data_IF_479649339864
#
_entry.id   IF_479649339864
#
_cell.length_a   1.000
_cell.length_b   1.000
_cell.length_c   1.000
_cell.angle_alpha   90.00
_cell.angle_beta   90.00
_cell.angle_gamma   90.00
#
_symmetry.space_group_name_H-M   'P 1'
#
loop_
_entity.id
_entity.type
_entity.pdbx_description
1 polymer ?
#
# COMPACT_ATOMS: atom_id res chain seq x y z
N UNK A 1 8.90 5.81 23.12
CA UNK A 1 9.52 4.58 22.86
C UNK A 1 8.71 4.09 21.56
N UNK A 2 9.21 3.76 20.46
CA UNK A 2 8.48 3.05 19.17
C UNK A 2 7.79 1.77 19.68
N UNK A 3 7.00 0.99 18.94
CA UNK A 3 6.56 -0.92 19.23
C UNK A 3 7.35 -0.69 18.56
N UNK A 4 7.72 -2.10 18.74
CA UNK A 4 8.87 -3.16 17.99
C UNK A 4 7.75 -3.93 16.19
N UNK A 5 6.48 -3.29 16.65
CA UNK A 5 5.48 -3.79 15.88
C UNK A 5 6.08 -2.58 14.30
N UNK A 6 5.84 -1.19 14.88
CA UNK A 6 6.12 0.26 14.27
C UNK A 6 7.04 0.04 13.53
N UNK A 7 8.25 -0.31 14.14
CA UNK A 7 9.82 -0.77 13.48
C UNK A 7 9.84 -1.40 13.04
N UNK A 8 9.16 -2.44 12.84
CA UNK A 8 9.52 -3.80 11.84
C UNK A 8 8.46 -3.33 10.46
N UNK A 9 7.32 -2.77 10.61
CA UNK A 9 6.85 -2.41 9.40
C UNK A 9 7.25 -1.03 9.14
N UNK A 10 8.41 -0.11 9.57
CA UNK A 10 8.72 0.80 8.46
C UNK A 10 10.13 0.06 7.85
N UNK A 11 10.53 -1.07 8.65
CA UNK A 11 11.69 -1.61 7.90
C UNK A 11 11.41 -2.28 6.65
N UNK A 12 10.21 -3.35 7.10
CA UNK A 12 9.53 -3.82 5.60
C UNK A 12 8.98 -2.58 4.30
N UNK A 13 8.45 -1.80 4.97
CA UNK A 13 8.12 -0.60 3.86
C UNK A 13 9.73 -0.05 3.05
N UNK A 14 10.25 0.01 4.03
CA UNK A 14 11.73 0.55 2.88
C UNK A 14 12.26 -0.50 1.92
N UNK A 15 12.50 -1.61 2.80
CA UNK A 15 12.91 -3.09 1.89
C UNK A 15 11.76 -3.13 1.08
N UNK A 16 10.67 -3.29 0.67
CA UNK A 16 9.94 -3.26 -0.15
C UNK A 16 10.12 -2.07 -1.37
N UNK A 17 9.73 -0.64 -0.75
CA UNK A 17 10.40 0.44 -1.34
C UNK A 17 11.98 -0.23 -2.83
N UNK A 18 13.07 -0.28 -2.09
CA UNK A 18 14.49 -0.77 -2.55
C UNK A 18 14.09 -1.96 -3.47
N UNK A 19 13.23 -3.11 -3.65
CA UNK A 19 13.01 -4.00 -3.92
C UNK A 19 11.97 -3.91 -5.19
N UNK A 20 11.06 -2.39 -5.40
CA UNK A 20 10.57 -2.26 -6.13
C UNK A 20 10.80 -1.45 -7.43
N UNK A 21 12.44 -0.69 -6.75
CA UNK A 21 13.77 0.07 -7.63
C UNK A 21 14.47 -0.61 -8.59
N UNK A 22 14.43 -2.32 -8.42
CA UNK A 22 14.65 -2.65 -9.15
C UNK A 22 14.14 -3.79 -9.97
N UNK A 23 13.19 -3.17 -10.24
CA UNK A 23 12.15 -4.13 -11.01
C UNK A 23 11.43 -3.30 -12.35
N UNK A 24 10.82 -3.79 -12.71
CA UNK A 24 10.34 -3.01 -14.17
C UNK A 24 8.75 -3.11 -14.48
N UNK A 25 7.88 -2.42 -14.10
CA UNK A 25 6.43 -2.36 -14.14
C UNK A 25 5.77 -2.13 -15.54
N UNK A 26 4.89 -3.05 -15.97
CA UNK A 26 3.91 -2.09 -16.97
C UNK A 26 2.99 -1.13 -16.35
N UNK A 27 1.49 -0.76 -16.92
CA UNK A 27 0.73 -0.05 -16.36
C UNK A 27 -0.05 -0.73 -14.85
N UNK A 28 -0.63 -2.02 -15.56
CA UNK A 28 -1.14 -2.71 -14.62
C UNK A 28 -0.34 -3.26 -13.02
N UNK A 29 0.40 -3.24 -13.21
CA UNK A 29 1.61 -3.81 -12.04
C UNK A 29 1.78 -2.40 -11.69
N UNK A 30 2.20 -1.15 -12.07
CA UNK A 30 1.92 -0.01 -11.23
C UNK A 30 0.65 0.22 -10.55
N UNK A 31 -0.38 0.26 -11.31
CA UNK A 31 -1.71 0.09 -10.40
C UNK A 31 -2.29 -0.43 -9.32
N UNK A 32 -1.62 -1.88 -9.71
CA UNK A 32 -1.69 -3.34 -8.70
C UNK A 32 -1.29 -2.61 -7.48
N UNK A 33 0.16 -2.32 -7.29
CA UNK A 33 1.03 -1.85 -6.50
C UNK A 33 0.30 -0.30 -5.76
N UNK A 34 -0.29 0.72 -6.31
CA UNK A 34 -1.10 1.42 -6.36
C UNK A 34 -2.06 1.24 -5.41
N UNK A 35 -2.75 0.52 -5.88
CA UNK A 35 -3.99 -0.35 -4.81
C UNK A 35 -3.27 -1.38 -3.60
N UNK A 36 -2.04 -1.70 -3.26
CA UNK A 36 -2.06 -2.54 -2.48
C UNK A 36 -1.61 -1.72 -1.54
N UNK A 37 -0.68 -0.74 -1.76
CA UNK A 37 -0.35 0.06 -0.82
C UNK A 37 -1.72 1.51 -0.36
N UNK A 38 -2.42 1.95 -0.61
CA UNK A 38 -3.91 2.40 -0.23
C UNK A 38 -4.51 1.41 0.39
N UNK A 39 -4.62 0.35 0.30
CA UNK A 39 -5.15 -0.93 0.86
C UNK A 39 -4.31 -0.97 2.11
N UNK A 40 -2.78 -1.38 2.14
CA UNK A 40 -2.14 -1.33 3.74
C UNK A 40 -2.46 -0.44 4.57
N UNK A 41 -2.61 1.15 3.31
CA UNK A 41 -2.70 2.15 4.71
C UNK A 41 -4.00 2.01 5.69
N UNK A 42 -4.91 1.52 4.85
CA UNK A 42 -6.05 1.47 6.07
C UNK A 42 -6.05 -0.15 7.06
N UNK A 43 -5.42 -0.82 6.40
CA UNK A 43 -5.10 -2.03 7.46
C UNK A 43 -3.74 -1.62 8.49
N UNK A 44 -3.29 -1.02 8.14
CA UNK A 44 -2.06 -0.53 9.27
C UNK A 44 -2.18 0.54 10.37
N UNK A 45 -3.36 1.18 10.04
CA UNK A 45 -3.72 2.31 10.66
C UNK A 45 -3.59 1.92 12.66
N UNK A 46 -4.11 0.09 12.90
CA UNK A 46 -4.23 0.21 14.26
C UNK A 46 -3.22 -0.70 14.65
N UNK A 47 -2.00 -0.87 14.04
CA UNK A 47 -0.21 -1.43 14.43
C UNK A 47 0.39 0.10 14.66
N UNK A 48 0.24 0.69 14.59
CA UNK A 48 0.84 1.95 14.20
C UNK A 48 0.99 3.54 14.73
N UNK A 49 2.35 3.38 15.61
CA UNK A 49 2.56 4.52 16.85
C UNK A 49 2.33 6.29 15.66
N UNK A 50 3.01 6.23 14.57
CA UNK A 50 3.53 7.00 13.68
C UNK A 50 2.54 7.03 12.56
N UNK A 51 1.39 7.24 11.92
CA UNK A 51 0.88 7.45 11.07
C UNK A 51 0.80 8.10 9.74
N UNK A 52 1.84 8.96 10.53
CA UNK A 52 2.45 9.73 9.25
C UNK A 52 3.78 9.67 8.92
N UNK A 53 4.35 8.91 9.35
CA UNK A 53 5.42 8.14 8.68
C UNK A 53 5.46 6.76 8.17
N UNK A 54 4.35 6.17 8.56
CA UNK A 54 3.96 5.08 8.05
C UNK A 54 3.38 5.73 6.31
N UNK A 55 2.70 6.33 6.27
CA UNK A 55 1.73 6.98 5.15
C UNK A 55 2.97 7.57 3.90
N UNK A 56 4.03 8.22 4.87
CA UNK A 56 5.00 8.73 3.97
C UNK A 56 5.45 7.16 3.30
N UNK A 57 5.88 6.43 4.16
CA UNK A 57 6.99 5.46 3.15
C UNK A 57 5.77 4.42 2.02
N UNK A 58 4.43 4.41 2.76
CA UNK A 58 3.81 3.89 1.41
C UNK A 58 3.80 4.62 0.03
N UNK A 59 3.77 5.93 0.14
CA UNK A 59 3.44 6.84 -0.89
C UNK A 59 4.91 6.69 -1.58
N UNK A 60 6.38 6.35 -0.73
CA UNK A 60 7.52 6.44 -1.30
C UNK A 60 7.30 5.04 -2.23
N UNK A 61 7.43 3.88 -1.52
CA UNK A 61 6.64 2.58 -2.79
C UNK A 61 6.10 3.02 -3.87
N UNK A 62 4.99 3.55 -3.98
CA UNK A 62 4.37 3.70 -4.84
C UNK A 62 4.67 4.92 -6.19
N UNK A 63 5.83 5.82 -5.53
CA UNK A 63 6.73 6.38 -6.48
C UNK A 63 7.97 5.95 -7.21
N UNK A 64 8.04 5.24 -6.24
CA UNK A 64 9.50 4.08 -6.97
C UNK A 64 8.81 3.32 -8.15
N UNK A 65 7.63 2.96 -7.54
CA UNK A 65 6.49 2.13 -8.78
C UNK A 65 6.53 2.78 -9.82
N UNK A 66 5.78 4.29 -9.83
CA UNK A 66 5.72 4.93 -10.84
C UNK A 66 6.97 5.18 -11.82
N UNK A 67 8.36 5.29 -11.25
CA UNK A 67 9.41 5.50 -11.56
C UNK A 67 9.79 4.33 -12.91
N UNK A 68 9.19 3.27 -12.34
CA UNK A 68 9.83 2.52 -12.92
C UNK A 68 8.99 1.65 -13.84
N UNK A 69 7.78 2.10 -13.69
CA UNK A 69 7.10 1.66 -15.01
C UNK A 69 7.07 2.57 -16.16
N UNK A 70 7.19 1.46 -16.91
CA UNK A 70 6.71 2.29 -18.63
C UNK A 70 5.72 2.68 -19.68
N UNK A 71 4.76 3.05 -18.52
CA UNK A 71 3.05 3.82 -18.67
C UNK A 71 2.67 4.22 -17.60
N UNK A 72 3.17 5.44 -17.05
CA UNK A 72 2.82 5.02 -15.42
C UNK A 72 1.81 6.07 -14.72
N UNK A 73 0.31 5.36 -15.56
CA UNK A 73 -1.02 5.88 -15.55
C UNK A 73 -1.68 5.24 -14.67
N UNK A 74 -1.73 6.12 -13.44
CA UNK A 74 -2.55 5.78 -12.16
C UNK A 74 -4.20 5.68 -12.21
N UNK A 75 -4.49 4.41 -11.44
CA UNK A 75 -5.60 4.33 -11.35
C UNK A 75 -6.55 5.19 -10.36
N UNK A 76 -7.53 5.99 -11.20
CA UNK A 76 -8.68 6.73 -10.65
C UNK A 76 -8.83 6.97 -9.48
N UNK A 77 -8.88 7.78 -8.26
CA UNK A 77 -9.65 7.71 -7.17
C UNK A 77 -10.61 7.38 -7.03
N UNK A 78 -11.35 7.02 -7.22
CA UNK A 78 -13.26 6.56 -7.51
C UNK A 78 -12.77 4.93 -7.83
N UNK A 79 -11.90 4.23 -8.93
CA UNK A 79 -12.11 3.33 -9.24
C UNK A 79 -10.93 2.88 -7.39
N UNK A 80 -10.47 3.38 -7.13
CA UNK A 80 -9.48 3.33 -6.16
C UNK A 80 -10.36 2.49 -4.95
N UNK A 81 -11.25 4.10 -4.63
CA UNK A 81 -11.71 3.62 -3.34
C UNK A 81 -12.72 2.30 -3.68
N UNK A 82 -13.72 2.62 -4.66
CA UNK A 82 -14.44 1.57 -5.03
C UNK A 82 -13.77 -0.07 -4.76
N UNK A 83 -13.02 -0.46 -5.52
CA UNK A 83 -11.76 -1.65 -4.76
C UNK A 83 -11.89 -2.33 -3.73
N UNK A 84 -11.05 -0.94 -3.16
CA UNK A 84 -10.94 -1.28 -1.69
C UNK A 84 -12.05 -0.99 -0.72
N UNK A 85 -12.80 -0.70 -0.86
CA UNK A 85 -14.00 -0.97 0.00
C UNK A 85 -15.01 -2.01 -0.14
N UNK A 86 -15.06 -2.81 -1.70
CA UNK A 86 -15.46 -3.47 -2.12
C UNK A 86 -14.95 -5.15 -1.21
N UNK A 87 -13.68 -5.03 -1.15
CA UNK A 87 -12.31 -5.85 -0.64
C UNK A 87 -12.46 -5.55 1.13
N UNK A 88 -12.62 -4.71 1.58
CA UNK A 88 -12.99 -4.61 2.89
C UNK A 88 -14.39 -4.72 3.55
N UNK A 89 -15.38 -4.82 2.52
CA UNK A 89 -16.80 -5.48 2.70
C UNK A 89 -17.29 -6.69 2.80
N UNK A 90 -16.36 -7.56 1.60
CA UNK A 90 -16.07 -9.02 1.93
C UNK A 90 -14.89 -9.28 2.99
N UNK A 91 -14.31 -8.94 3.48
CA UNK A 91 -13.65 -9.31 4.74
C UNK A 91 -14.34 -8.94 5.84
N UNK A 92 -15.60 -7.80 5.99
CA UNK A 92 -16.32 -8.05 7.50
C UNK A 92 -17.34 -8.62 7.34
N UNK A 93 -17.81 -9.21 6.11
CA UNK A 93 -19.31 -10.34 5.64
C UNK A 93 -18.48 -11.67 6.05
N UNK A 94 -17.04 -12.01 5.98
CA UNK A 94 -16.28 -13.25 6.35
C UNK A 94 -16.46 -13.83 7.83
N UNK A 95 -15.82 -12.35 8.33
CA UNK A 95 -15.49 -12.30 10.20
C UNK A 95 -17.01 -12.41 10.81
N UNK A 96 -17.98 -11.86 10.04
CA UNK A 96 -19.43 -12.17 10.66
C UNK A 96 -19.96 -13.49 10.60
N UNK A 97 -19.60 -14.26 9.53
CA UNK A 97 -20.14 -15.02 9.31
C UNK A 97 -19.21 -16.78 10.07
N UNK A 98 -18.49 -16.32 10.68
CA UNK A 98 -17.10 -17.19 11.59
C UNK A 98 -17.50 -17.25 13.34
#
# INVERSE_FOLDING_TARGET
QESVISTVLKLCLKSLQEFVRLQTFNRSGFQQIQLDMEFLKSSLKEFIDDEAAISFLLKEVNNAAHERCLDPIPLEAPILDKLINAKLAKIKEQSANM
#
